data_IF_417688207311
#
_entry.id   IF_417688207311
#
_cell.length_a   1.000
_cell.length_b   1.000
_cell.length_c   1.000
_cell.angle_alpha   90.00
_cell.angle_beta   90.00
_cell.angle_gamma   90.00
#
_symmetry.space_group_name_H-M   'P 1'
#
loop_
_entity.id
_entity.type
_entity.pdbx_description
1 polymer ?
#
# COMPACT_ATOMS: atom_id res chain seq x y z
N UNK A 1 3.69 -18.26 -18.60
CA UNK A 1 3.90 -17.81 -17.55
C UNK A 1 2.98 -16.56 -17.09
N UNK A 2 2.04 -17.07 -16.05
CA UNK A 2 1.18 -15.56 -15.86
C UNK A 2 2.03 -14.60 -15.17
N UNK A 3 1.65 -13.62 -16.00
CA UNK A 3 1.94 -11.97 -15.31
C UNK A 3 2.54 -11.65 -14.05
N UNK A 4 3.20 -11.32 -13.25
CA UNK A 4 2.90 -11.22 -12.13
C UNK A 4 1.72 -10.54 -11.65
N UNK A 5 1.15 -10.16 -11.28
CA UNK A 5 0.20 -8.92 -10.90
C UNK A 5 0.24 -8.81 -9.50
N UNK A 6 -0.30 -7.56 -9.05
CA UNK A 6 -0.15 -6.55 -7.50
C UNK A 6 -1.46 -6.81 -7.05
N UNK A 7 -1.54 -6.08 -6.21
CA UNK A 7 -3.01 -5.46 -5.49
C UNK A 7 -2.58 -4.29 -4.11
N UNK A 8 -3.38 -3.18 -4.37
CA UNK A 8 -3.09 -1.98 -3.35
C UNK A 8 -4.55 -2.18 -2.79
N UNK A 9 -4.99 -1.76 -1.79
CA UNK A 9 -5.82 -1.65 -1.49
C UNK A 9 -6.86 -0.20 -1.37
N UNK A 10 -8.09 -0.52 -1.74
CA UNK A 10 -9.14 0.57 -2.45
C UNK A 10 -9.50 1.57 -0.91
N UNK A 11 -9.61 2.79 -0.93
CA UNK A 11 -9.94 3.30 0.18
C UNK A 11 -10.90 3.29 1.45
N UNK A 12 -11.66 2.89 0.39
CA UNK A 12 -12.96 2.54 0.97
C UNK A 12 -13.21 1.29 1.29
N UNK A 13 -11.98 0.40 1.03
CA UNK A 13 -12.48 -1.14 1.34
C UNK A 13 -12.64 -1.04 2.49
N UNK A 14 -13.42 -2.27 3.01
CA UNK A 14 -12.96 -2.74 4.90
C UNK A 14 -12.35 -4.08 4.24
N UNK A 15 -11.33 -4.13 4.39
CA UNK A 15 -10.21 -4.97 4.47
C UNK A 15 -8.83 -5.15 5.48
N UNK A 16 -8.47 -6.62 5.82
CA UNK A 16 -7.71 -6.60 6.77
C UNK A 16 -5.91 -6.31 6.30
N UNK A 17 -5.82 -6.19 5.09
CA UNK A 17 -5.03 -5.37 4.16
C UNK A 17 -4.66 -4.44 4.74
N UNK A 18 -3.22 -4.01 4.76
CA UNK A 18 -2.20 -2.56 4.81
C UNK A 18 -2.69 -2.04 3.81
N UNK A 19 -3.56 -0.56 4.36
CA UNK A 19 -3.83 0.32 3.05
C UNK A 19 -2.33 0.81 2.55
N UNK A 20 -2.58 1.33 1.36
CA UNK A 20 -1.19 1.97 0.71
C UNK A 20 -0.34 1.10 0.34
N UNK A 21 -0.09 -0.51 0.50
CA UNK A 21 1.30 -1.25 0.76
C UNK A 21 0.48 -2.11 -0.92
N UNK A 22 1.33 -2.45 -1.40
CA UNK A 22 0.94 -3.39 -3.07
C UNK A 22 1.39 -4.86 -1.95
N UNK A 23 0.78 -5.86 -2.31
CA UNK A 23 0.58 -7.17 -2.42
C UNK A 23 0.78 -8.10 -3.54
N UNK A 24 2.22 -8.67 -3.71
CA UNK A 24 1.97 -10.02 -5.10
C UNK A 24 0.62 -10.63 -4.94
N UNK A 25 -0.41 -10.46 -5.73
CA UNK A 25 -1.65 -11.45 -5.88
C UNK A 25 -0.87 -13.13 -6.80
N UNK A 26 -1.20 -13.47 -5.69
CA UNK A 26 -1.05 -15.16 -6.21
C UNK A 26 -2.09 -16.14 -6.57
N UNK A 27 -3.19 -15.92 -6.57
CA UNK A 27 -4.71 -16.17 -7.20
C UNK A 27 -5.38 -15.26 -7.70
N UNK A 28 -6.17 -14.80 -8.72
CA UNK A 28 -7.37 -14.63 -9.17
C UNK A 28 -8.43 -14.94 -9.72
N UNK A 29 -9.41 -14.42 -8.89
CA UNK A 29 -10.79 -15.25 -9.71
C UNK A 29 -11.66 -14.29 -10.13
N UNK A 30 -12.99 -14.00 -10.29
CA UNK A 30 -14.32 -12.95 -10.73
C UNK A 30 -14.37 -11.59 -9.64
N UNK A 31 -14.72 -13.21 -8.38
CA UNK A 31 -14.88 -12.44 -6.92
C UNK A 31 -13.93 -12.02 -5.83
N UNK A 32 -12.86 -12.70 -5.95
CA UNK A 32 -12.04 -13.07 -5.04
C UNK A 32 -10.50 -12.62 -5.45
N UNK A 33 -9.41 -12.43 -4.43
CA UNK A 33 -8.07 -11.90 -4.95
C UNK A 33 -7.67 -12.71 -3.50
N UNK A 34 -6.43 -13.98 -3.91
CA UNK A 34 -5.50 -14.27 -2.93
C UNK A 34 -4.15 -13.41 -2.96
N UNK A 35 -3.68 -12.77 -1.78
CA UNK A 35 -2.72 -11.88 -1.80
C UNK A 35 -1.43 -12.19 -0.53
N UNK A 36 -0.20 -12.34 -1.34
CA UNK A 36 1.02 -12.16 -0.43
C UNK A 36 0.91 -11.45 0.90
N UNK A 37 0.69 -11.90 2.10
CA UNK A 37 0.87 -11.28 3.03
C UNK A 37 2.12 -12.17 4.23
N UNK A 38 3.11 -11.51 3.92
CA UNK A 38 4.54 -12.16 4.71
C UNK A 38 4.51 -13.76 5.04
N UNK A 39 4.59 -14.31 3.46
CA UNK A 39 4.75 -15.32 3.14
C UNK A 39 2.90 -16.29 3.54
N UNK A 40 1.93 -15.24 3.90
CA UNK A 40 0.84 -16.08 4.30
C UNK A 40 -0.24 -15.43 3.35
N UNK A 41 -0.98 -16.50 2.55
CA UNK A 41 -2.10 -16.07 1.83
C UNK A 41 -3.55 -15.84 2.56
N UNK A 42 -3.47 -14.34 1.82
CA UNK A 42 -4.94 -13.80 2.54
C UNK A 42 -6.15 -13.87 1.14
N UNK A 43 -7.52 -14.03 1.62
CA UNK A 43 -8.13 -14.04 0.44
C UNK A 43 -9.06 -13.04 1.14
N UNK A 44 -9.00 -11.65 -0.09
CA UNK A 44 -10.18 -10.46 -0.10
C UNK A 44 -10.83 -10.83 -1.13
N UNK A 45 -12.08 -9.91 -1.13
CA UNK A 45 -12.75 -9.71 -2.11
C UNK A 45 -11.77 -8.71 -3.63
N UNK A 46 -12.02 -9.14 -4.44
CA UNK A 46 -11.51 -8.66 -5.88
C UNK A 46 -11.47 -7.30 -6.16
N UNK A 47 -13.05 -6.48 -5.99
CA UNK A 47 -13.59 -5.05 -5.50
C UNK A 47 -12.80 -4.12 -4.74
N UNK A 48 -12.08 -4.90 -3.42
CA UNK A 48 -11.26 -4.21 -2.53
C UNK A 48 -9.48 -3.75 -3.15
N UNK A 49 -9.52 -4.19 -4.43
CA UNK A 49 -7.91 -4.14 -4.40
C UNK A 49 -8.47 -3.55 -6.11
N UNK A 50 -7.17 -2.49 -5.96
CA UNK A 50 -6.31 -2.19 -7.43
C UNK A 50 -6.10 -2.67 -7.63
N UNK A 51 -5.95 -3.76 -9.09
CA UNK A 51 -4.88 -4.70 -9.73
C UNK A 51 -4.13 -4.22 -10.64
N UNK A 52 -2.79 -4.12 -10.72
CA UNK A 52 -1.70 -3.42 -11.48
C UNK A 52 -1.07 -4.50 -12.02
N UNK A 53 -0.48 -4.94 -13.19
CA UNK A 53 1.02 -6.24 -13.76
C UNK A 53 1.85 -5.34 -12.87
N UNK A 54 2.52 -4.02 -13.06
CA UNK A 54 3.37 -3.60 -12.29
C UNK A 54 2.81 -2.38 -11.43
N UNK A 55 3.78 -2.59 -10.31
CA UNK A 55 3.10 -1.29 -8.83
C UNK A 55 3.66 -0.29 -9.18
N UNK A 56 3.59 0.95 -9.19
CA UNK A 56 4.25 2.05 -9.23
C UNK A 56 5.23 2.11 -7.84
N UNK A 57 6.26 2.47 -8.51
CA UNK A 57 7.49 2.31 -7.20
C UNK A 57 7.98 3.87 -6.32
N UNK A 58 7.07 4.56 -6.65
CA UNK A 58 7.15 5.39 -5.01
C UNK A 58 6.21 5.63 -4.10
N UNK A 59 6.56 6.02 -2.84
CA UNK A 59 6.05 6.19 -1.80
C UNK A 59 4.59 6.69 -1.65
N UNK A 60 3.74 5.62 -1.62
CA UNK A 60 1.77 5.82 -1.55
C UNK A 60 1.80 6.87 -0.09
N UNK A 61 0.80 7.77 -0.27
CA UNK A 61 0.62 8.77 0.54
C UNK A 61 -0.99 8.10 0.56
N UNK A 62 -1.41 7.90 2.48
CA UNK A 62 -2.26 7.43 2.76
C UNK A 62 -3.32 8.52 3.72
N UNK A 63 -4.26 8.73 3.78
CA UNK A 63 -4.95 9.47 4.43
C UNK A 63 -5.09 8.84 5.72
N UNK A 64 -5.44 9.47 6.75
CA UNK A 64 -5.18 8.86 8.23
C UNK A 64 -6.83 8.36 8.50
N UNK A 65 -6.89 6.90 8.41
CA UNK A 65 -8.37 6.44 8.80
C UNK A 65 -8.96 7.66 10.45
N UNK A 66 -10.22 7.73 10.32
CA UNK A 66 -10.81 8.17 11.70
C UNK A 66 -10.48 7.06 13.01
N UNK A 67 -10.38 5.88 12.68
CA UNK A 67 -9.88 4.75 13.55
C UNK A 67 -8.69 4.30 13.56
N UNK A 68 -7.31 5.09 13.03
CA UNK A 68 -6.26 4.84 13.21
C UNK A 68 -5.33 4.69 14.72
N UNK A 69 -5.98 3.80 15.49
CA UNK A 69 -5.66 3.59 16.65
C UNK A 69 -4.36 3.04 16.75
N UNK A 70 -4.03 2.32 16.04
CA UNK A 70 -2.12 2.20 15.68
C UNK A 70 -1.13 2.86 15.16
N UNK A 71 -1.47 4.30 14.80
CA UNK A 71 -0.51 5.03 14.70
C UNK A 71 -0.19 6.19 15.28
N UNK A 72 1.26 6.35 15.40
CA UNK A 72 1.35 7.78 16.22
C UNK A 72 0.72 8.87 16.13
N UNK A 73 0.13 9.71 17.33
CA UNK A 73 -0.76 11.12 16.84
C UNK A 73 0.58 12.06 16.27
N UNK A 74 1.63 12.10 16.61
CA UNK A 74 2.68 13.06 15.88
C UNK A 74 2.58 12.70 14.32
N UNK A 75 2.25 11.47 13.69
CA UNK A 75 2.35 11.62 12.17
C UNK A 75 1.54 12.28 11.73
N UNK A 76 -0.02 13.26 11.59
CA UNK A 76 -0.50 14.08 11.50
C UNK A 76 -1.80 13.59 10.54
N UNK A 77 -2.11 13.81 9.60
CA UNK A 77 -3.28 13.72 8.99
C UNK A 77 -2.79 12.30 7.81
N UNK A 78 -2.08 12.74 7.47
CA UNK A 78 -1.28 11.71 5.97
C UNK A 78 -0.08 10.96 6.80
N UNK A 79 0.32 9.76 6.33
CA UNK A 79 1.07 8.74 6.57
C UNK A 79 1.86 8.20 5.01
N UNK A 80 3.47 7.74 4.58
CA UNK A 80 3.71 7.23 3.67
C UNK A 80 3.72 5.54 3.84
N UNK A 81 3.54 5.16 2.51
CA UNK A 81 4.30 3.49 3.02
C UNK A 81 4.91 3.24 1.63
N UNK A 82 5.90 2.83 2.16
CA UNK A 82 7.04 2.27 1.21
C UNK A 82 6.96 1.18 -0.09
N UNK A 83 6.67 1.42 -0.85
CA UNK A 83 7.10 0.37 -2.19
C UNK A 83 7.80 -0.93 -2.11
N UNK A 84 8.75 -0.83 -1.65
CA UNK A 84 9.05 -2.17 -1.64
C UNK A 84 9.30 -2.60 -0.18
N UNK A 85 9.15 -2.32 0.55
CA UNK A 85 9.12 -2.87 2.09
C UNK A 85 7.97 -2.83 3.16
N UNK A 86 6.66 -2.03 2.31
CA UNK A 86 5.74 -2.06 2.92
C UNK A 86 5.49 -1.14 4.35
N UNK A 87 6.59 -0.76 4.70
CA UNK A 87 7.21 -0.32 5.62
C UNK A 87 6.15 1.26 5.31
N UNK A 88 5.70 1.69 7.33
CA UNK A 88 4.77 2.97 7.20
C UNK A 88 6.11 3.99 7.72
N UNK A 89 6.00 5.35 7.34
CA UNK A 89 6.60 5.90 7.69
C UNK A 89 5.63 7.23 8.25
N UNK A 90 6.34 8.90 8.94
CA UNK A 90 5.53 9.56 8.73
C UNK A 90 6.13 10.85 7.48
N UNK A 91 4.94 11.49 6.73
CA UNK A 91 5.22 12.15 5.86
C UNK A 91 6.16 13.45 5.54
N UNK A 92 6.67 13.68 6.80
CA UNK A 92 7.53 14.94 7.18
C UNK A 92 7.37 15.73 6.73
N UNK A 93 8.08 17.01 6.25
CA UNK A 93 8.11 17.89 5.18
C UNK A 93 7.78 17.71 4.07
N UNK A 94 7.14 18.53 3.09
CA UNK A 94 7.25 18.37 1.68
C UNK A 94 8.53 18.09 1.35
N UNK A 95 8.99 17.00 0.56
CA UNK A 95 9.61 16.33 -0.74
C UNK A 95 10.04 15.98 -1.65
N UNK A 96 10.77 15.75 -2.51
CA UNK A 96 10.29 15.12 -3.94
C UNK A 96 10.28 13.43 -3.85
N UNK A 97 11.97 13.06 -2.36
CA UNK A 97 11.79 11.91 -2.68
C UNK A 97 11.82 12.05 -1.11
N UNK A 98 11.81 10.53 -0.32
CA UNK A 98 12.16 9.96 0.66
C UNK A 98 12.78 8.88 0.89
N UNK A 99 13.50 8.73 1.83
CA UNK A 99 14.53 7.37 2.17
C UNK A 99 13.58 6.58 3.25
N UNK A 100 13.41 5.02 3.03
CA UNK A 100 13.20 4.33 4.01
C UNK A 100 14.36 3.59 5.09
N UNK A 101 13.51 3.99 6.36
CA UNK A 101 14.66 3.55 7.67
C UNK A 101 14.60 2.09 8.00
N UNK A 102 13.94 1.46 7.03
CA UNK A 102 13.87 -0.28 7.31
C UNK A 102 14.74 -1.06 6.04
N UNK A 103 14.06 -0.46 4.46
CA UNK A 103 15.10 -1.14 3.37
C UNK A 103 15.99 -0.12 2.78
N UNK A 104 16.29 0.76 3.35
CA UNK A 104 17.43 2.24 3.01
C UNK A 104 16.93 2.65 1.47
N UNK A 105 16.07 1.94 0.55
CA UNK A 105 15.38 2.55 -0.46
C UNK A 105 14.97 4.20 -0.76
N UNK A 106 15.41 4.93 -2.07
CA UNK A 106 15.00 6.49 -2.20
C UNK A 106 14.20 6.30 -3.11
N UNK A 107 13.14 6.83 -2.94
CA UNK A 107 11.64 6.69 -3.76
C UNK A 107 11.14 7.93 -3.75
N UNK A 108 10.94 8.25 -5.22
CA UNK A 108 9.71 9.51 -5.11
C UNK A 108 8.47 9.43 -4.10
N UNK A 109 8.17 10.35 -4.23
CA UNK A 109 6.32 10.93 -3.09
C UNK A 109 5.31 10.78 -4.25
N UNK A 110 4.70 9.79 -4.12
CA UNK A 110 3.53 9.71 -4.84
C UNK A 110 2.73 10.77 -4.39
N UNK A 111 2.64 12.25 -4.63
CA UNK A 111 1.43 13.44 -4.19
C UNK A 111 0.36 13.21 -5.19
N UNK A 112 0.67 12.46 -6.24
CA UNK A 112 -0.69 12.66 -6.95
C UNK A 112 -1.93 11.90 -6.30
N UNK A 113 -2.83 12.12 -7.06
CA UNK A 113 -4.39 11.78 -6.55
C UNK A 113 -4.69 10.35 -7.45
N UNK A 114 -4.11 9.35 -7.62
CA UNK A 114 -4.07 8.05 -7.58
C UNK A 114 -5.04 7.66 -7.02
N UNK A 115 -6.42 7.24 -7.80
CA UNK A 115 -7.58 6.83 -6.74
C UNK A 115 -6.83 5.37 -6.36
N UNK A 116 -7.16 5.31 -5.19
CA UNK A 116 -6.77 4.47 -4.34
C UNK A 116 -7.98 3.44 -4.16
#
# INVERSE_FOLDING_TARGET
>A
MTEQQWGRVRIDAECPLRRGAWYRVTRLTSNEAVVDVNHNGVSVPRSSLQILSRPYQHWTVVPRPRNAGRLPASWGARYVVCPNCCERAPLGRPAATMRCLRCNGVFEIGWGDEPF
#
